data_IF_618357556141
#
_entry.id   IF_618357556141
#
_cell.length_a   1.000
_cell.length_b   1.000
_cell.length_c   1.000
_cell.angle_alpha   90.00
_cell.angle_beta   90.00
_cell.angle_gamma   90.00
#
_symmetry.space_group_name_H-M   'P 1'
#
loop_
_entity.id
_entity.type
_entity.pdbx_description
1 polymer ?
#
# COMPACT_ATOMS: atom_id res chain seq x y z
N UNK A 1 -16.04 13.83 -9.86
CA UNK A 1 -16.58 12.94 -8.91
C UNK A 1 -16.48 13.50 -7.63
N UNK A 2 -15.94 14.24 -6.78
CA UNK A 2 -15.51 14.51 -5.39
C UNK A 2 -15.79 13.33 -4.47
N UNK A 3 -14.53 12.85 -4.04
CA UNK A 3 -14.70 11.67 -3.12
C UNK A 3 -14.50 12.77 -1.56
N UNK A 4 -15.66 12.50 -0.65
CA UNK A 4 -15.60 12.97 1.21
C UNK A 4 -14.64 12.56 1.36
N UNK A 5 -13.02 12.79 1.89
CA UNK A 5 -12.34 11.67 3.34
C UNK A 5 -13.32 12.64 4.24
N UNK A 6 -13.30 11.60 5.35
CA UNK A 6 -14.51 12.20 6.68
C UNK A 6 -12.82 11.54 7.82
N UNK A 7 -12.35 12.63 8.21
CA UNK A 7 -11.34 12.29 9.26
C UNK A 7 -12.18 12.02 10.43
N UNK A 8 -11.53 11.78 11.90
CA UNK A 8 -11.76 11.36 12.89
C UNK A 8 -11.59 12.40 13.34
N UNK A 9 -11.73 13.41 14.66
CA UNK A 9 -12.26 14.03 15.60
C UNK A 9 -10.56 14.57 16.06
N UNK A 10 -9.76 13.43 16.52
CA UNK A 10 -8.87 13.72 16.86
C UNK A 10 -7.69 14.33 15.46
N UNK A 11 -7.72 13.61 14.12
CA UNK A 11 -6.87 13.55 13.18
C UNK A 11 -6.95 14.74 12.67
N UNK A 12 -8.37 15.41 12.41
CA UNK A 12 -8.93 16.43 12.08
C UNK A 12 -7.91 17.72 13.33
N UNK A 13 -8.05 17.25 14.34
CA UNK A 13 -7.55 18.84 15.03
C UNK A 13 -5.88 18.09 14.65
N UNK A 14 -5.12 17.54 14.83
CA UNK A 14 -3.73 17.50 14.35
C UNK A 14 -3.54 17.88 13.45
N UNK A 15 -4.21 17.84 11.93
CA UNK A 15 -4.03 18.40 10.48
C UNK A 15 -4.13 19.80 10.76
N UNK A 16 -5.43 20.32 11.34
CA UNK A 16 -5.76 21.58 11.90
C UNK A 16 -4.47 22.19 12.16
N UNK A 17 -4.09 22.01 13.35
CA UNK A 17 -2.52 22.29 13.95
C UNK A 17 -1.49 22.39 13.00
N UNK A 18 -1.47 20.66 12.28
CA UNK A 18 -0.16 21.06 11.50
C UNK A 18 -0.44 21.80 9.84
N UNK A 19 -1.47 22.10 9.69
CA UNK A 19 -1.77 23.23 8.94
C UNK A 19 -1.67 24.66 8.98
N UNK A 20 -2.10 24.97 10.69
CA UNK A 20 -1.91 26.79 11.09
C UNK A 20 -0.56 26.92 11.37
N UNK A 21 0.65 25.83 11.37
CA UNK A 21 1.94 25.77 11.79
C UNK A 21 3.01 25.73 10.46
N UNK A 22 2.35 25.33 9.60
CA UNK A 22 3.13 25.19 8.14
C UNK A 22 2.42 26.16 6.98
N UNK A 23 1.40 26.80 7.61
CA UNK A 23 0.60 27.62 6.03
C UNK A 23 0.37 26.32 5.00
N UNK A 24 0.51 24.69 5.57
CA UNK A 24 0.11 23.96 4.02
C UNK A 24 -1.63 23.78 4.40
N UNK A 25 -2.33 23.23 3.44
CA UNK A 25 -3.45 22.85 3.87
C UNK A 25 -3.84 21.68 4.01
N UNK A 26 -4.91 21.48 5.04
CA UNK A 26 -5.23 20.04 5.75
C UNK A 26 -5.16 19.20 4.45
N UNK A 27 -5.67 19.63 3.56
CA UNK A 27 -6.04 18.39 1.98
C UNK A 27 -4.16 17.92 1.53
N UNK A 28 -3.57 19.03 1.43
CA UNK A 28 -2.27 18.45 0.98
C UNK A 28 -1.44 17.83 1.87
N UNK A 29 -1.51 18.10 2.95
CA UNK A 29 -0.95 17.28 4.19
C UNK A 29 -1.30 15.97 4.06
N UNK A 30 -2.79 15.77 4.20
CA UNK A 30 -3.24 14.70 3.79
C UNK A 30 -2.59 13.39 2.80
N UNK A 31 -3.12 14.58 1.59
CA UNK A 31 -2.31 13.51 0.30
C UNK A 31 -1.18 13.63 0.67
N UNK A 32 -0.04 14.37 1.06
CA UNK A 32 0.94 13.73 1.23
C UNK A 32 1.52 12.75 2.07
N UNK A 33 0.90 12.12 2.87
CA UNK A 33 0.55 11.16 4.30
C UNK A 33 0.62 10.37 3.19
N UNK A 34 -0.96 10.04 2.31
CA UNK A 34 -1.34 9.02 1.90
C UNK A 34 -0.70 9.04 0.79
N UNK A 35 -0.37 9.41 -0.48
CA UNK A 35 1.40 9.25 -1.45
C UNK A 35 2.15 8.52 -0.45
N UNK A 36 2.79 8.79 0.43
CA UNK A 36 3.81 7.50 0.65
C UNK A 36 3.66 6.50 0.83
N UNK A 37 2.65 6.05 1.30
CA UNK A 37 1.85 4.80 1.63
C UNK A 37 1.10 4.21 0.11
N UNK A 38 1.41 5.40 -1.31
CA UNK A 38 0.61 4.15 -2.25
C UNK A 38 1.26 3.26 -3.04
N UNK A 39 2.26 3.09 -2.61
CA UNK A 39 2.94 1.52 -2.80
C UNK A 39 2.13 0.36 -1.63
N UNK A 40 2.23 0.38 -0.95
CA UNK A 40 1.25 -0.48 0.35
C UNK A 40 -0.11 -0.40 -0.03
N UNK A 41 -1.02 0.52 -0.92
CA UNK A 41 -2.22 0.40 -1.87
C UNK A 41 -2.07 -0.51 -3.15
N UNK A 42 -1.38 -0.11 -3.59
CA UNK A 42 -0.81 -0.97 -4.89
C UNK A 42 -0.71 -2.44 -4.60
N UNK A 43 0.09 -2.78 -4.21
CA UNK A 43 -0.25 -3.81 -3.57
C UNK A 43 -1.02 -4.51 -2.82
N UNK A 44 -1.73 -4.24 -1.89
CA UNK A 44 -3.87 -4.54 -1.09
C UNK A 44 -4.03 -4.79 -2.20
N UNK A 45 -4.45 -4.00 -3.49
CA UNK A 45 -5.36 -3.46 -4.72
C UNK A 45 -4.93 -5.63 -5.10
N UNK A 46 -3.40 -5.29 -5.66
CA UNK A 46 -2.76 -6.04 -6.74
C UNK A 46 -3.36 -7.86 -5.97
N UNK A 47 -2.90 -7.86 -4.77
CA UNK A 47 -3.29 -8.83 -3.90
C UNK A 47 -4.97 -9.47 -3.92
N UNK A 48 -5.84 -8.44 -3.79
CA UNK A 48 -7.02 -8.50 -3.53
C UNK A 48 -7.21 -9.24 -4.87
N UNK A 49 -6.99 -8.39 -6.12
CA UNK A 49 -7.19 -9.09 -7.96
C UNK A 49 -6.69 -10.18 -7.98
N UNK A 50 -5.61 -10.76 -7.56
CA UNK A 50 -5.23 -12.19 -7.67
C UNK A 50 -6.20 -12.72 -6.41
N UNK A 51 -6.83 -12.58 -5.78
CA UNK A 51 -7.77 -13.21 -4.47
C UNK A 51 -9.06 -12.66 -4.14
N UNK A 52 -10.00 -13.42 -6.23
CA UNK A 52 -10.97 -12.58 -6.06
C UNK A 52 -12.25 -13.49 -4.57
N UNK A 53 -13.51 -12.72 -4.42
CA UNK A 53 -14.11 -13.00 -3.42
C UNK A 53 -14.85 -14.42 -3.87
N UNK A 54 -15.20 -15.02 -3.25
CA UNK A 54 -15.04 -16.65 -3.10
C UNK A 54 -13.98 -17.42 -3.29
N UNK A 55 -12.85 -17.29 -3.79
CA UNK A 55 -11.59 -17.64 -3.62
C UNK A 55 -11.28 -18.52 -2.06
N UNK A 56 -12.05 -18.22 -1.10
CA UNK A 56 -11.07 -18.76 0.16
C UNK A 56 -10.69 -17.21 0.91
N UNK A 57 -10.40 -17.72 2.08
CA UNK A 57 -9.94 -17.17 3.07
C UNK A 57 -9.08 -15.65 3.05
N UNK A 58 -7.89 -15.88 2.38
CA UNK A 58 -7.41 -15.05 1.58
C UNK A 58 -7.65 -13.47 1.52
N UNK A 59 -8.95 -13.98 0.67
CA UNK A 59 -9.36 -12.37 0.18
C UNK A 59 -9.47 -11.92 1.43
N UNK A 60 -10.75 -12.71 2.33
CA UNK A 60 -11.37 -11.96 3.36
C UNK A 60 -9.74 -11.55 4.73
N UNK A 61 -9.22 -12.03 4.72
CA UNK A 61 -8.00 -11.44 5.41
C UNK A 61 -6.90 -10.23 4.51
N UNK A 62 -7.47 -10.17 3.20
CA UNK A 62 -6.74 -8.86 2.43
C UNK A 62 -8.02 -7.94 2.95
N UNK A 63 -8.85 -7.75 3.03
CA UNK A 63 -10.21 -6.58 3.06
C UNK A 63 -9.84 -6.78 4.70
N UNK A 64 -9.36 -7.49 5.59
CA UNK A 64 -9.25 -7.20 7.17
C UNK A 64 -8.21 -6.49 7.40
N UNK A 65 -6.78 -6.52 6.28
CA UNK A 65 -5.71 -5.72 6.63
C UNK A 65 -6.09 -4.27 6.03
N UNK A 66 -6.87 -4.21 5.18
CA UNK A 66 -7.74 -2.76 4.36
C UNK A 66 -8.17 -1.98 5.67
N UNK A 67 -8.93 -2.73 6.92
CA UNK A 67 -9.31 -2.23 7.78
C UNK A 67 -8.76 -2.09 9.38
N UNK A 68 -7.48 -2.92 9.03
CA UNK A 68 -6.84 -2.65 10.64
C UNK A 68 -5.44 -1.92 10.50
N UNK A 69 -4.87 -1.57 8.82
CA UNK A 69 -4.25 -1.18 8.45
C UNK A 69 -3.33 0.41 9.47
N UNK A 70 -2.31 0.21 10.11
CA UNK A 70 -2.19 1.50 10.88
C UNK A 70 -0.86 1.33 11.98
N UNK A 71 -0.97 0.79 12.81
CA UNK A 71 0.26 -0.09 13.34
C UNK A 71 1.28 -0.66 12.64
N UNK A 72 1.07 -1.99 12.20
CA UNK A 72 1.60 -2.74 10.82
C UNK A 72 1.52 -2.19 9.44
N UNK A 73 2.22 -2.09 9.42
CA UNK A 73 2.72 -2.07 7.22
C UNK A 73 1.69 -2.62 6.62
N UNK A 74 0.60 -2.89 5.52
CA UNK A 74 0.29 -3.63 4.66
C UNK A 74 0.97 -4.94 3.71
N UNK A 75 2.06 -4.77 3.97
CA UNK A 75 3.56 -5.30 3.32
C UNK A 75 3.58 -6.38 4.10
N UNK A 76 3.77 -6.26 5.55
CA UNK A 76 4.38 -6.79 6.76
C UNK A 76 2.98 -8.05 6.82
N UNK A 77 2.03 -7.25 6.66
CA UNK A 77 0.68 -7.86 6.72
C UNK A 77 -0.30 -8.83 6.02
N UNK A 78 0.70 -8.50 4.61
CA UNK A 78 0.37 -9.64 3.04
C UNK A 78 1.21 -10.84 3.35
N UNK A 79 2.54 -10.76 3.86
CA UNK A 79 3.96 -11.49 4.04
C UNK A 79 3.45 -12.47 5.13
N UNK A 80 2.79 -12.06 6.26
CA UNK A 80 2.00 -12.88 7.27
C UNK A 80 0.97 -14.24 7.01
N UNK A 81 -0.22 -13.33 5.96
CA UNK A 81 -1.38 -13.71 5.36
C UNK A 81 -1.25 -15.08 4.53
N UNK A 82 0.02 -14.64 3.87
CA UNK A 82 0.42 -15.46 2.76
C UNK A 82 2.13 -15.08 2.02
N UNK A 83 2.61 -16.18 3.19
CA UNK A 83 4.78 -16.40 3.36
C UNK A 83 4.82 -16.78 1.78
N UNK A 84 3.97 -17.01 1.05
CA UNK A 84 4.90 -17.56 -0.48
C UNK A 84 4.38 -16.22 -1.84
N UNK A 85 3.66 -15.26 -1.27
CA UNK A 85 3.35 -14.27 -1.72
C UNK A 85 4.64 -13.25 -1.93
N UNK A 86 4.66 -12.95 -3.04
CA UNK A 86 6.20 -12.04 -3.44
C UNK A 86 5.63 -10.74 -4.31
N UNK A 87 5.92 -9.74 -3.46
CA UNK A 87 5.18 -8.51 -3.67
C UNK A 87 6.18 -7.75 -4.91
N UNK A 88 5.26 -6.70 -5.33
CA UNK A 88 6.09 -6.42 -7.28
C UNK A 88 7.35 -5.82 -6.78
N UNK A 89 7.35 -5.63 -5.58
CA UNK A 89 8.88 -4.89 -5.26
C UNK A 89 10.41 -5.93 -5.81
N UNK A 90 9.39 -7.10 -4.87
CA UNK A 90 10.58 -8.42 -4.84
C UNK A 90 10.25 -9.40 -6.53
N UNK A 91 9.30 -9.37 -6.78
CA UNK A 91 9.00 -9.41 -8.25
C UNK A 91 10.21 -9.11 -9.32
N UNK A 92 9.53 -7.29 -9.57
CA UNK A 92 10.59 -6.56 -10.20
C UNK A 92 12.44 -7.06 -10.04
N UNK A 93 12.78 -6.87 -8.37
CA UNK A 93 13.96 -7.19 -8.24
C UNK A 93 14.15 -8.53 -8.87
N UNK A 94 13.82 -9.46 -8.58
CA UNK A 94 14.20 -10.43 -9.77
C UNK A 94 14.57 -11.04 -10.89
N UNK A 95 13.30 -10.18 -11.33
CA UNK A 95 13.18 -10.10 -13.02
C UNK A 95 14.45 -9.09 -13.54
N UNK A 96 14.95 -7.97 -12.78
CA UNK A 96 16.14 -7.38 -13.03
C UNK A 96 17.27 -8.02 -13.19
N UNK A 97 17.44 -9.01 -11.85
CA UNK A 97 18.50 -9.87 -11.67
C UNK A 97 18.95 -10.97 -12.37
N UNK A 98 18.06 -11.59 -13.28
CA UNK A 98 17.57 -12.35 -14.48
C UNK A 98 18.33 -12.02 -15.62
N UNK A 99 17.56 -10.89 -15.90
CA UNK A 99 17.95 -9.63 -17.05
C UNK A 99 19.18 -9.81 -17.50
N UNK A 100 19.92 -9.18 -16.18
CA UNK A 100 21.41 -8.93 -15.75
C UNK A 100 22.04 -10.34 -16.01
N UNK A 101 21.66 -11.13 -15.48
CA UNK A 101 22.51 -12.56 -15.28
C UNK A 101 22.44 -13.31 -16.77
N UNK A 102 21.38 -12.90 -17.68
CA UNK A 102 21.35 -13.34 -19.07
C UNK A 102 22.03 -12.66 -20.37
N UNK A 103 23.57 -11.81 -19.89
CA UNK A 103 24.21 -10.96 -20.99
C UNK A 103 24.28 -12.03 -22.13
N UNK A 104 23.75 -11.79 -23.33
CA UNK A 104 24.09 -12.53 -24.65
C UNK A 104 25.69 -12.41 -24.90
N UNK A 105 26.75 -13.56 -24.91
CA UNK A 105 27.83 -13.52 -25.33
C UNK A 105 27.31 -13.31 -26.68
N UNK A 106 28.15 -11.91 -27.53
CA UNK A 106 28.11 -11.92 -28.62
C UNK A 106 29.03 -12.63 -29.39
N UNK A 107 28.45 -13.94 -30.13
CA UNK A 107 29.30 -14.83 -30.91
C UNK A 107 29.35 -13.64 -32.23
#
# INVERSE_FOLDING_TARGET
MTKRITLDGDMAVILGRLASRSGISVGAIANKVLASHAAEFYEIDTFLDAHPAGAGSLHEHGLNLVQSYGPESIIEGISRIAPDYHTLAVRFERALADAIGKTPTRS
#
